data_IF_526367914210
#
_entry.id   IF_526367914210
#
_cell.length_a   1.000
_cell.length_b   1.000
_cell.length_c   1.000
_cell.angle_alpha   90.00
_cell.angle_beta   90.00
_cell.angle_gamma   90.00
#
_symmetry.space_group_name_H-M   'P 1'
#
loop_
_entity.id
_entity.type
_entity.pdbx_description
1 polymer ?
#
# COMPACT_ATOMS: atom_id res chain seq x y z
N UNK A 1 3.64 -10.05 3.16
CA UNK A 1 4.11 -9.21 3.79
C UNK A 1 3.90 -9.96 5.05
N UNK A 2 5.01 -9.44 6.06
CA UNK A 2 4.74 -10.69 7.54
C UNK A 2 4.72 -9.63 8.66
N UNK A 3 3.31 -10.03 9.60
CA UNK A 3 3.11 -9.70 10.49
C UNK A 3 3.99 -9.25 11.49
N UNK A 4 4.17 -8.50 12.05
CA UNK A 4 5.16 -7.73 13.21
C UNK A 4 4.70 -7.44 14.65
N UNK A 5 4.57 -8.39 15.85
CA UNK A 5 4.07 -8.49 16.89
C UNK A 5 5.14 -7.10 17.41
N UNK A 6 3.99 -6.14 18.07
CA UNK A 6 4.92 -4.43 18.54
C UNK A 6 3.92 -4.57 19.99
N UNK A 7 4.39 -4.27 21.41
CA UNK A 7 3.81 -4.31 22.28
C UNK A 7 2.92 -2.60 22.64
N UNK A 8 4.38 -1.79 22.15
CA UNK A 8 4.00 -0.47 21.75
C UNK A 8 3.03 0.04 21.04
N UNK A 9 2.24 -1.17 20.22
CA UNK A 9 1.21 -0.80 19.15
C UNK A 9 0.39 -1.16 19.54
N UNK A 10 0.18 -2.47 20.26
CA UNK A 10 -0.60 -3.24 20.90
C UNK A 10 -1.59 -1.59 22.08
N UNK A 11 -0.69 -1.28 22.64
CA UNK A 11 -1.26 -0.52 23.71
C UNK A 11 -1.98 1.03 23.05
N UNK A 12 -1.54 1.48 21.97
CA UNK A 12 -2.03 2.38 20.84
C UNK A 12 -3.66 1.99 20.23
N UNK A 13 -3.68 0.59 20.00
CA UNK A 13 -4.97 -0.33 19.34
C UNK A 13 -5.75 0.03 20.39
N UNK A 14 -5.78 -0.38 21.41
CA UNK A 14 -6.16 -0.21 22.77
C UNK A 14 -6.69 0.99 23.16
N UNK A 15 -6.37 2.00 23.09
CA UNK A 15 -6.44 3.43 23.37
C UNK A 15 -7.44 4.14 21.97
N UNK A 16 -7.22 3.70 20.82
CA UNK A 16 -7.82 3.94 19.66
C UNK A 16 -9.34 3.02 19.30
N UNK A 17 -9.33 2.09 20.02
CA UNK A 17 -10.33 0.58 19.44
C UNK A 17 -11.65 1.44 19.80
N UNK A 18 -11.47 2.26 20.77
CA UNK A 18 -13.05 2.87 20.93
C UNK A 18 -13.18 4.30 21.62
N UNK A 19 -12.20 5.29 21.32
CA UNK A 19 -11.86 6.48 21.65
C UNK A 19 -13.10 7.18 21.43
N UNK A 20 -13.89 7.35 22.78
CA UNK A 20 -15.09 8.33 22.93
C UNK A 20 -14.84 9.51 23.36
N UNK A 21 -15.51 10.42 22.32
CA UNK A 21 -15.20 11.65 22.67
C UNK A 21 -16.84 12.85 23.15
N UNK A 22 -17.44 12.12 23.05
CA UNK A 22 -19.19 11.84 23.63
C UNK A 22 -20.01 11.90 22.58
N UNK A 23 -20.10 12.36 21.49
CA UNK A 23 -21.17 12.45 20.09
C UNK A 23 -20.03 11.61 19.47
N UNK A 24 -19.10 11.67 18.99
CA UNK A 24 -18.15 10.78 17.91
C UNK A 24 -17.28 10.14 18.54
N UNK A 25 -17.21 9.24 17.96
CA UNK A 25 -16.06 7.92 18.38
C UNK A 25 -15.10 8.22 17.36
N UNK A 26 -13.39 8.00 17.51
CA UNK A 26 -12.39 7.97 16.81
C UNK A 26 -11.96 6.32 16.74
N UNK A 27 -12.21 5.58 16.04
CA UNK A 27 -11.19 4.32 15.57
C UNK A 27 -10.15 4.39 14.70
N UNK A 28 -9.08 3.74 15.48
CA UNK A 28 -7.57 3.80 14.52
C UNK A 28 -7.36 2.10 15.07
N UNK A 29 -6.22 1.80 14.06
CA UNK A 29 -5.51 0.24 13.99
C UNK A 29 -4.28 0.88 13.44
N UNK A 30 -3.27 0.07 14.23
CA UNK A 30 -2.08 -0.04 14.07
C UNK A 30 -1.61 -0.82 13.65
N UNK A 31 -0.73 -1.55 12.40
CA UNK A 31 -0.24 -3.09 12.27
C UNK A 31 0.79 -2.43 11.82
N UNK A 32 1.69 -3.41 12.16
CA UNK A 32 3.46 -3.21 11.72
C UNK A 32 3.58 -4.28 10.48
N UNK A 33 3.94 -4.53 9.61
CA UNK A 33 4.52 -5.42 8.71
C UNK A 33 5.64 -5.15 7.99
N UNK A 34 6.86 -6.28 8.00
CA UNK A 34 7.92 -6.26 7.06
C UNK A 34 7.31 -6.58 5.86
N UNK A 35 8.51 -6.08 4.87
CA UNK A 35 8.33 -6.33 3.30
C UNK A 35 9.19 -7.41 2.73
N UNK A 36 9.02 -8.93 3.24
CA UNK A 36 9.28 -9.73 2.92
C UNK A 36 9.20 -10.52 1.26
N UNK A 37 10.51 -10.70 0.67
CA UNK A 37 9.88 -11.57 -1.02
C UNK A 37 10.00 -12.54 -1.30
N UNK A 38 9.66 -13.14 -0.40
CA UNK A 38 9.38 -15.08 -0.31
C UNK A 38 8.24 -15.48 -0.79
N UNK A 39 8.03 -16.58 -1.27
CA UNK A 39 6.59 -16.76 -2.24
C UNK A 39 5.89 -16.12 -2.66
N UNK A 40 4.40 -16.15 -2.25
CA UNK A 40 3.68 -15.43 -3.41
C UNK A 40 3.82 -14.03 -3.30
N UNK A 41 4.13 -13.71 -2.75
CA UNK A 41 4.76 -12.26 -2.70
C UNK A 41 5.45 -11.18 -3.63
N UNK A 42 6.42 -12.19 -3.40
CA UNK A 42 7.52 -12.63 -4.52
C UNK A 42 6.85 -12.17 -6.12
N UNK A 43 6.59 -13.11 -6.54
CA UNK A 43 5.28 -13.28 -7.56
C UNK A 43 4.63 -11.75 -8.11
N UNK A 44 4.26 -11.60 -6.86
CA UNK A 44 3.00 -10.49 -6.98
C UNK A 44 3.50 -9.04 -7.25
N UNK A 45 4.58 -8.88 -6.52
CA UNK A 45 5.65 -7.68 -6.50
C UNK A 45 6.07 -7.72 -7.75
N UNK A 46 6.80 -8.50 -8.97
CA UNK A 46 7.26 -8.98 -10.08
C UNK A 46 6.12 -8.04 -11.23
N UNK A 47 5.20 -8.69 -10.60
CA UNK A 47 3.97 -8.81 -11.66
C UNK A 47 3.40 -7.21 -11.83
N UNK A 48 3.15 -6.70 -10.27
CA UNK A 48 2.83 -5.66 -9.86
C UNK A 48 3.47 -4.30 -10.67
N UNK A 49 5.21 -4.50 -10.63
CA UNK A 49 6.38 -3.57 -10.87
C UNK A 49 6.28 -3.69 -12.13
N UNK A 50 5.81 -5.02 -13.09
CA UNK A 50 5.77 -4.32 -14.64
C UNK A 50 4.80 -4.16 -14.64
N UNK A 51 3.37 -3.77 -14.00
CA UNK A 51 2.61 -3.44 -14.74
C UNK A 51 2.08 -1.77 -14.43
N UNK A 52 3.38 -1.12 -13.54
CA UNK A 52 2.95 0.18 -13.31
C UNK A 52 4.65 0.82 -14.51
N UNK A 53 5.67 -0.19 -14.79
CA UNK A 53 6.49 0.49 -15.59
C UNK A 53 5.64 0.49 -17.49
N UNK A 54 4.63 -0.28 -17.10
CA UNK A 54 3.89 -0.48 -18.70
C UNK A 54 2.79 0.70 -18.45
N UNK A 55 2.17 1.33 -17.44
CA UNK A 55 1.28 2.63 -17.33
C UNK A 55 2.19 3.59 -17.71
N UNK A 56 3.30 3.79 -16.93
CA UNK A 56 4.29 4.67 -17.30
C UNK A 56 5.21 4.80 -18.85
N UNK A 57 5.11 3.44 -19.63
CA UNK A 57 5.73 3.77 -20.65
C UNK A 57 4.17 4.13 -21.95
N UNK A 58 3.14 4.14 -21.08
CA UNK A 58 1.66 4.45 -22.12
C UNK A 58 1.60 5.90 -21.83
N UNK A 59 1.40 6.74 -20.50
CA UNK A 59 1.65 7.97 -20.59
C UNK A 59 2.58 8.62 -21.27
N UNK A 60 3.39 8.17 -21.76
CA UNK A 60 4.47 9.50 -22.48
C UNK A 60 3.98 9.45 -23.73
N UNK A 61 2.85 9.76 -24.08
CA UNK A 61 2.03 10.01 -25.33
C UNK A 61 1.09 10.83 -25.16
N UNK A 62 1.34 12.44 -25.28
CA UNK A 62 0.29 13.26 -25.12
C UNK A 62 -0.19 13.84 -24.19
N UNK A 63 0.33 14.86 -22.85
CA UNK A 63 -0.40 16.15 -22.48
C UNK A 63 0.35 16.59 -21.39
N UNK A 64 0.47 18.02 -21.52
CA UNK A 64 1.52 18.73 -21.24
C UNK A 64 0.74 19.11 -19.64
N UNK A 65 0.32 18.68 -18.79
CA UNK A 65 -0.71 18.67 -17.68
C UNK A 65 0.43 18.07 -16.50
N UNK A 66 1.05 18.95 -15.28
CA UNK A 66 1.05 17.94 -14.20
C UNK A 66 0.60 16.80 -13.69
N UNK A 67 0.71 16.16 -14.01
CA UNK A 67 -0.15 14.37 -14.01
C UNK A 67 0.69 13.92 -12.54
N UNK A 68 -0.37 13.38 -11.21
CA UNK A 68 0.33 12.76 -10.61
C UNK A 68 1.27 11.37 -9.99
N UNK A 69 1.42 11.23 -12.06
CA UNK A 69 2.12 10.15 -12.54
C UNK A 69 3.45 10.55 -12.23
N UNK A 70 3.55 11.94 -12.24
CA UNK A 70 5.07 12.48 -12.23
C UNK A 70 6.18 12.08 -10.84
N UNK A 71 5.24 11.70 -9.74
CA UNK A 71 5.73 11.10 -8.67
C UNK A 71 6.39 9.48 -8.08
N UNK A 72 5.37 9.20 -10.03
CA UNK A 72 6.28 7.41 -9.94
C UNK A 72 7.13 7.55 -10.66
N UNK A 73 7.64 8.71 -11.54
CA UNK A 73 9.20 8.16 -12.27
C UNK A 73 10.16 8.00 -11.53
N UNK A 74 10.70 8.49 -10.17
CA UNK A 74 11.30 7.95 -8.89
C UNK A 74 11.35 5.83 -8.80
N UNK A 75 12.50 5.65 -8.95
CA UNK A 75 12.34 3.91 -9.46
C UNK A 75 12.35 3.27 -7.32
N UNK A 76 12.42 4.42 -6.29
CA UNK A 76 12.10 4.16 -4.96
C UNK A 76 10.10 4.32 -4.93
N UNK A 77 9.57 5.47 -5.48
CA UNK A 77 8.77 5.77 -5.64
C UNK A 77 7.43 4.49 -5.85
N UNK A 78 7.82 3.66 -6.80
CA UNK A 78 7.11 2.56 -7.45
C UNK A 78 7.20 1.68 -6.59
N UNK A 79 8.71 1.02 -6.30
CA UNK A 79 8.90 -0.38 -5.06
C UNK A 79 8.07 0.44 -3.84
N UNK A 80 8.13 1.68 -3.49
CA UNK A 80 7.45 2.11 -2.17
C UNK A 80 5.54 1.57 -2.38
N UNK A 81 4.87 2.20 -3.52
CA UNK A 81 3.95 1.22 -3.55
C UNK A 81 3.55 -0.21 -3.67
N UNK A 82 4.87 -0.81 -4.73
CA UNK A 82 4.28 -2.28 -4.74
C UNK A 82 4.23 -2.95 -3.02
N UNK A 83 4.96 -2.19 -2.01
CA UNK A 83 4.86 -2.54 -0.78
C UNK A 83 3.26 -2.36 -0.18
N UNK A 84 3.04 -1.14 -0.48
CA UNK A 84 1.52 -0.53 0.13
C UNK A 84 0.66 -1.46 -0.79
N UNK A 85 0.16 -1.84 -1.43
CA UNK A 85 -0.76 -2.63 -2.38
C UNK A 85 -0.28 -4.16 -2.11
N UNK A 86 0.81 -4.71 -1.56
CA UNK A 86 1.11 -5.78 -0.88
C UNK A 86 0.52 -6.28 0.50
N UNK A 87 0.81 -4.47 1.20
CA UNK A 87 0.18 -4.70 2.48
C UNK A 87 -1.36 -4.86 2.19
N UNK A 88 -1.90 -4.00 1.53
CA UNK A 88 -3.51 -3.95 1.51
C UNK A 88 -3.88 -5.36 0.77
N UNK A 89 -3.26 -6.11 -0.19
CA UNK A 89 -3.91 -7.66 -0.34
C UNK A 89 -3.57 -8.58 1.15
N UNK A 90 -2.24 -8.18 2.17
CA UNK A 90 -2.83 -8.66 3.16
C UNK A 90 -3.41 -8.66 4.35
N UNK A 91 -3.81 -7.22 4.29
CA UNK A 91 -5.47 -7.05 4.80
C UNK A 91 -6.48 -7.68 4.23
N UNK A 92 -6.59 -7.63 3.04
CA UNK A 92 -8.03 -7.96 2.27
C UNK A 92 -7.72 -8.48 1.06
N UNK A 93 -7.37 -10.01 1.54
CA UNK A 93 -6.81 -11.01 0.55
C UNK A 93 -8.10 -10.84 -0.47
N UNK A 94 -9.07 -10.84 -0.26
CA UNK A 94 -10.59 -11.34 -1.05
C UNK A 94 -10.76 -9.87 -1.87
N UNK A 95 -10.21 -8.86 -1.60
CA UNK A 95 -10.19 -7.64 -2.66
C UNK A 95 -9.20 -7.62 -3.98
N UNK A 96 -9.04 -7.18 -4.90
CA UNK A 96 -8.87 -7.16 -5.96
C UNK A 96 -7.98 -5.41 -6.11
N UNK A 97 -6.67 -5.26 -5.50
CA UNK A 97 -6.12 -3.56 -5.44
C UNK A 97 -5.68 -3.86 -7.13
N UNK A 98 -5.24 -4.38 -8.01
CA UNK A 98 -5.00 -4.35 -9.12
C UNK A 98 -5.62 -2.68 -9.64
N UNK A 99 -6.39 -2.46 -9.73
CA UNK A 99 -7.35 -0.81 -9.74
C UNK A 99 -6.66 0.59 -9.30
N UNK A 100 -5.85 -0.14 -8.16
CA UNK A 100 -5.41 0.85 -7.19
C UNK A 100 -4.29 1.63 -7.66
N UNK A 101 -3.49 0.14 -8.21
CA UNK A 101 -2.08 0.75 -9.18
C UNK A 101 -1.78 1.51 -10.69
N UNK A 102 -3.33 1.99 -10.60
CA UNK A 102 -3.67 2.66 -11.70
C UNK A 102 -3.99 4.01 -11.81
N UNK A 103 -4.50 4.09 -10.53
CA UNK A 103 -4.79 5.70 -10.24
C UNK A 103 -3.37 6.73 -9.73
#
# INVERSE_FOLDING_TARGET
MKFLECAPLDRLNDFLDNLNLGERTIKGCLEAYSCKHSGADKKLSVSLSNEILDYLGKSSSDNDSPSPVESLSARTSRKTLVYLVLALYHMYPDYDFRYLSIL
#
